data_IF_466285359299
#
_entry.id   IF_466285359299
#
_cell.length_a   1.000
_cell.length_b   1.000
_cell.length_c   1.000
_cell.angle_alpha   90.00
_cell.angle_beta   90.00
_cell.angle_gamma   90.00
#
_symmetry.space_group_name_H-M   'P 1'
#
loop_
_entity.id
_entity.type
_entity.pdbx_description
1 polymer ?
#
# COMPACT_ATOMS: atom_id res chain seq x y z
N UNK A 1 52.93 -41.98 38.51
CA UNK A 1 53.73 -42.57 37.22
C UNK A 1 52.57 -43.41 36.69
N UNK A 2 51.79 -42.98 35.64
CA UNK A 2 51.67 -41.75 34.51
C UNK A 2 50.55 -41.84 33.94
N UNK A 3 49.47 -41.05 34.08
CA UNK A 3 48.08 -41.31 33.06
C UNK A 3 48.48 -40.80 32.03
N UNK A 4 47.95 -41.39 30.72
CA UNK A 4 47.15 -40.79 29.80
C UNK A 4 46.20 -41.58 29.12
N UNK A 5 45.30 -41.50 29.06
CA UNK A 5 43.66 -41.94 28.25
C UNK A 5 43.91 -41.26 27.18
N UNK A 6 43.82 -42.35 25.79
CA UNK A 6 43.88 -41.50 24.59
C UNK A 6 42.19 -41.93 24.44
N UNK A 7 41.58 -40.45 23.79
CA UNK A 7 40.07 -40.02 23.25
C UNK A 7 40.75 -39.12 22.25
N UNK A 8 40.45 -39.41 21.19
CA UNK A 8 40.22 -38.51 19.77
C UNK A 8 39.36 -38.94 18.84
N UNK A 9 37.96 -38.65 19.10
CA UNK A 9 37.26 -39.34 17.97
C UNK A 9 37.81 -38.75 16.09
N UNK A 10 37.75 -40.32 15.60
CA UNK A 10 38.03 -40.23 14.32
C UNK A 10 36.23 -40.00 13.62
N UNK A 11 36.12 -39.14 13.05
CA UNK A 11 34.99 -38.68 11.71
C UNK A 11 33.87 -39.21 12.50
N UNK A 12 33.18 -38.20 12.22
CA UNK A 12 31.66 -37.73 11.23
C UNK A 12 31.34 -36.53 10.94
N UNK A 13 31.89 -35.87 10.13
CA UNK A 13 30.95 -34.94 9.11
C UNK A 13 29.84 -35.13 8.64
N UNK A 14 28.68 -34.64 9.41
CA UNK A 14 27.34 -35.01 9.11
C UNK A 14 27.16 -33.46 8.30
N UNK A 15 27.08 -34.05 7.38
CA UNK A 15 26.71 -32.85 6.03
C UNK A 15 25.46 -32.95 5.96
N UNK A 16 24.88 -31.67 7.00
CA UNK A 16 23.34 -31.20 7.01
C UNK A 16 22.91 -30.90 5.92
N UNK A 17 22.47 -31.77 5.16
CA UNK A 17 21.81 -31.74 3.78
C UNK A 17 20.38 -30.97 4.11
N UNK A 18 20.44 -29.56 4.60
CA UNK A 18 19.27 -28.92 4.68
C UNK A 18 18.23 -28.79 3.33
N UNK A 19 17.57 -29.91 2.85
CA UNK A 19 17.25 -29.86 1.45
C UNK A 19 16.03 -28.49 1.21
N UNK A 20 16.35 -27.40 0.90
CA UNK A 20 15.29 -26.58 0.47
C UNK A 20 14.31 -27.24 -0.47
N UNK A 21 13.49 -27.79 0.59
CA UNK A 21 12.01 -28.13 0.18
C UNK A 21 11.04 -26.91 0.28
N UNK A 22 10.94 -26.32 -1.16
CA UNK A 22 9.34 -26.01 -0.93
C UNK A 22 9.30 -24.01 -0.68
N UNK A 23 10.21 -23.82 -1.65
CA UNK A 23 9.63 -22.36 -2.09
C UNK A 23 8.25 -22.69 -2.78
N UNK A 24 6.96 -23.29 -2.19
CA UNK A 24 6.24 -23.66 -3.20
C UNK A 24 5.82 -22.35 -4.01
N UNK A 25 5.89 -22.60 -5.51
CA UNK A 25 5.48 -21.25 -6.44
C UNK A 25 4.31 -20.79 -5.98
N UNK A 26 4.55 -19.77 -5.28
CA UNK A 26 3.19 -19.07 -4.97
C UNK A 26 2.37 -18.78 -6.59
N UNK A 27 1.53 -18.91 -6.34
CA UNK A 27 0.42 -19.15 -7.59
C UNK A 27 0.50 -17.71 -8.26
N UNK A 28 1.10 -17.59 -9.10
CA UNK A 28 1.05 -15.95 -9.35
C UNK A 28 -0.47 -16.00 -9.73
N UNK A 29 -1.05 -15.11 -9.11
CA UNK A 29 -2.24 -14.49 -9.23
C UNK A 29 -2.33 -13.86 -10.70
N UNK A 30 -2.61 -14.59 -11.41
CA UNK A 30 -3.19 -14.09 -13.32
C UNK A 30 -4.70 -13.41 -12.85
N UNK A 31 -4.42 -12.38 -11.98
CA UNK A 31 -5.25 -11.15 -11.71
C UNK A 31 -5.06 -10.76 -13.10
N UNK A 32 -5.78 -10.08 -14.05
CA UNK A 32 -5.68 -9.37 -15.23
C UNK A 32 -5.51 -8.03 -14.27
N UNK A 33 -4.30 -7.13 -13.85
CA UNK A 33 -4.15 -6.10 -13.63
C UNK A 33 -5.03 -4.72 -14.63
N UNK A 34 -5.40 -3.73 -14.27
CA UNK A 34 -5.87 -2.73 -15.28
C UNK A 34 -4.54 -2.04 -15.44
N UNK A 35 -4.44 -1.90 -16.70
CA UNK A 35 -3.37 -0.92 -17.46
C UNK A 35 -3.27 0.41 -16.39
N UNK A 36 -2.04 0.85 -16.50
CA UNK A 36 -1.62 2.23 -15.71
C UNK A 36 -2.25 2.91 -16.48
N UNK A 37 -2.10 3.04 -17.86
CA UNK A 37 -2.94 4.13 -18.37
C UNK A 37 -4.25 4.57 -18.16
N UNK A 38 -5.17 3.60 -17.98
CA UNK A 38 -6.51 3.25 -17.81
C UNK A 38 -6.30 3.49 -16.40
N UNK A 39 -5.81 3.45 -15.69
CA UNK A 39 -5.58 4.30 -14.11
C UNK A 39 -5.52 6.08 -13.92
N UNK A 40 -4.71 6.07 -15.04
CA UNK A 40 -4.27 7.74 -14.91
C UNK A 40 -5.62 8.48 -15.52
N UNK A 41 -6.67 8.00 -16.15
CA UNK A 41 -8.01 8.10 -16.49
C UNK A 41 -8.84 8.94 -15.28
N UNK A 42 -8.78 7.98 -14.13
CA UNK A 42 -9.17 8.47 -12.83
C UNK A 42 -8.61 9.37 -11.94
N UNK A 43 -7.55 9.98 -12.35
CA UNK A 43 -6.60 11.08 -11.71
C UNK A 43 -6.68 12.04 -12.14
N UNK A 44 -8.12 12.21 -12.64
CA UNK A 44 -8.62 13.99 -12.86
C UNK A 44 -7.82 15.42 -12.54
N UNK A 45 -8.39 15.72 -13.21
CA UNK A 45 -7.77 17.90 -12.75
C UNK A 45 -8.70 17.90 -11.63
N UNK A 46 -8.40 18.71 -11.21
CA UNK A 46 -9.27 19.12 -9.80
C UNK A 46 -9.09 20.83 -9.52
N UNK A 47 -10.30 21.41 -9.90
CA UNK A 47 -10.47 22.75 -9.59
C UNK A 47 -9.81 23.54 -8.57
N UNK A 48 -8.84 24.50 -9.17
CA UNK A 48 -8.00 25.01 -8.08
C UNK A 48 -6.78 24.36 -7.98
N UNK A 49 -6.49 23.34 -8.89
CA UNK A 49 -4.82 22.86 -8.28
C UNK A 49 -4.17 23.11 -9.29
N UNK A 50 -3.30 23.32 -9.69
CA UNK A 50 -2.01 22.32 -10.81
C UNK A 50 -1.99 21.53 -10.44
N UNK A 51 -2.30 20.23 -12.04
CA UNK A 51 -1.42 18.93 -11.66
C UNK A 51 -0.24 18.28 -12.52
N UNK A 52 0.49 17.76 -11.77
CA UNK A 52 1.56 17.33 -12.79
C UNK A 52 1.17 16.50 -13.72
N UNK A 53 2.15 15.29 -14.99
CA UNK A 53 1.95 14.50 -15.85
C UNK A 53 1.79 13.13 -14.36
N UNK A 54 1.04 12.50 -15.37
CA UNK A 54 0.54 11.02 -14.45
C UNK A 54 1.84 10.17 -14.96
N UNK A 55 2.41 9.73 -13.56
CA UNK A 55 3.10 8.87 -13.11
C UNK A 55 2.64 7.13 -13.74
N UNK A 56 3.12 6.62 -14.73
CA UNK A 56 2.77 5.17 -14.40
C UNK A 56 3.92 4.16 -14.48
N UNK A 57 3.57 2.96 -13.79
CA UNK A 57 4.56 1.94 -13.54
C UNK A 57 3.74 0.54 -14.25
N UNK A 58 4.01 -0.46 -14.62
CA UNK A 58 3.86 -1.79 -14.60
C UNK A 58 5.01 -2.65 -14.44
N UNK A 59 4.88 -3.82 -13.61
CA UNK A 59 6.19 -4.85 -13.47
C UNK A 59 5.13 -5.68 -13.96
N UNK A 60 5.97 -7.10 -14.75
CA UNK A 60 4.69 -8.29 -14.77
C UNK A 60 6.06 -9.28 -14.68
N UNK A 61 5.62 -10.31 -14.03
CA UNK A 61 6.20 -11.98 -13.70
C UNK A 61 7.55 -11.35 -12.50
N UNK A 62 7.11 -10.52 -12.13
CA UNK A 62 7.99 -10.33 -10.67
C UNK A 62 8.12 -11.27 -9.30
N UNK A 63 8.49 -12.01 -8.36
CA UNK A 63 8.55 -12.74 -7.84
C UNK A 63 7.20 -12.81 -6.43
N UNK A 64 7.04 -11.42 -6.74
CA UNK A 64 5.97 -10.63 -5.68
C UNK A 64 4.59 -10.57 -6.48
N UNK A 65 4.21 -10.95 -7.58
CA UNK A 65 3.29 -10.70 -8.74
C UNK A 65 3.37 -9.55 -9.46
N UNK A 66 2.30 -9.19 -10.25
CA UNK A 66 2.06 -7.63 -11.06
C UNK A 66 2.21 -6.38 -10.03
N UNK A 67 3.05 -5.58 -10.61
CA UNK A 67 2.51 -4.77 -9.85
C UNK A 67 2.35 -3.48 -10.79
N UNK A 68 1.28 -2.94 -10.44
CA UNK A 68 0.57 -1.06 -11.13
C UNK A 68 0.47 -0.12 -10.14
N UNK A 69 1.10 0.78 -10.95
CA UNK A 69 1.30 1.75 -9.88
C UNK A 69 0.93 2.89 -11.08
N UNK A 70 -0.31 3.71 -10.65
CA UNK A 70 -0.73 5.56 -11.41
C UNK A 70 -0.90 6.47 -10.35
N UNK A 71 0.61 7.31 -9.95
CA UNK A 71 0.83 8.66 -9.38
C UNK A 71 0.23 9.56 -9.93
N UNK A 72 -0.08 10.70 -9.57
CA UNK A 72 -0.54 12.39 -9.87
C UNK A 72 -0.60 13.06 -8.69
N UNK A 73 0.17 14.33 -9.05
CA UNK A 73 0.74 15.35 -8.15
C UNK A 73 0.42 16.79 -8.30
N UNK A 74 -0.34 17.07 -6.94
CA UNK A 74 -1.44 18.48 -7.29
C UNK A 74 -0.69 19.51 -6.52
N UNK A 75 -0.86 20.72 -7.07
CA UNK A 75 -0.14 22.13 -6.18
C UNK A 75 -1.52 23.21 -6.22
N UNK A 76 -1.55 23.74 -5.01
CA UNK A 76 -2.34 24.89 -4.74
C UNK A 76 -1.79 25.44 -3.64
N UNK A 77 -1.20 26.36 -4.15
CA UNK A 77 0.38 27.29 -3.35
C UNK A 77 1.20 26.27 -2.67
N UNK A 78 1.12 26.54 -1.51
CA UNK A 78 1.95 25.51 -0.86
C UNK A 78 1.67 24.15 -0.29
N UNK A 79 0.03 23.93 -0.29
CA UNK A 79 -0.47 22.86 -0.32
C UNK A 79 0.23 21.64 -1.66
N UNK A 80 0.08 20.32 -1.22
CA UNK A 80 1.07 19.31 -1.93
C UNK A 80 -0.09 18.08 -1.41
N UNK A 81 -0.38 17.60 -2.71
CA UNK A 81 -1.30 16.33 -2.80
C UNK A 81 -0.84 15.57 -4.06
N UNK A 82 -0.41 13.93 -3.18
CA UNK A 82 0.21 12.89 -4.41
C UNK A 82 -0.58 11.97 -4.18
N UNK A 83 -1.93 12.09 -5.14
CA UNK A 83 -2.28 10.57 -5.19
C UNK A 83 -1.69 9.78 -5.83
N UNK A 84 -2.47 8.36 -5.61
CA UNK A 84 -1.59 6.68 -6.04
C UNK A 84 -2.51 5.66 -5.92
N UNK A 85 -2.96 5.44 -6.95
CA UNK A 85 -3.30 4.10 -7.12
C UNK A 85 -2.02 2.83 -7.19
N UNK A 86 -2.60 1.52 -6.79
CA UNK A 86 -1.41 0.73 -6.13
C UNK A 86 -1.58 -0.61 -5.76
N UNK A 87 -1.22 -1.60 -6.53
CA UNK A 87 -1.92 -3.12 -6.29
C UNK A 87 -0.43 -4.15 -5.53
N UNK A 88 -1.05 -5.35 -4.96
CA UNK A 88 0.55 -5.99 -4.89
C UNK A 88 0.38 -5.63 -3.67
N UNK A 89 1.78 -6.10 -3.06
CA UNK A 89 2.44 -6.16 -1.94
C UNK A 89 2.25 -4.48 -1.06
N UNK A 90 2.49 -3.52 -2.27
CA UNK A 90 2.82 -2.38 -1.70
C UNK A 90 1.39 -1.78 -1.02
N UNK A 91 0.16 -2.04 -1.72
CA UNK A 91 -1.44 -2.07 -1.83
C UNK A 91 -1.49 -2.79 -0.15
N UNK A 92 -0.97 -4.05 0.18
CA UNK A 92 -1.27 -4.43 1.34
C UNK A 92 -0.25 -3.89 2.66
N UNK A 93 0.98 -3.18 1.95
CA UNK A 93 2.19 -2.58 3.26
C UNK A 93 1.31 -1.29 3.61
N UNK A 94 0.45 -0.32 2.76
CA UNK A 94 0.15 0.72 2.96
C UNK A 94 -1.24 0.25 3.47
N UNK A 95 -1.23 -0.31 3.60
CA UNK A 95 -2.90 -0.81 4.15
C UNK A 95 -2.95 -1.12 5.93
N UNK A 96 -1.67 -1.73 6.37
CA UNK A 96 -1.34 -2.45 7.23
C UNK A 96 -1.26 -1.71 8.84
N UNK A 97 -0.66 -0.61 8.58
CA UNK A 97 -1.14 0.05 9.85
C UNK A 97 -2.69 0.46 10.68
N UNK A 98 -3.69 0.09 9.51
CA UNK A 98 -5.01 0.17 9.80
C UNK A 98 -5.69 -1.47 9.67
N UNK A 99 -5.34 -2.02 9.49
CA UNK A 99 -5.40 -3.80 9.57
C UNK A 99 -6.07 -3.84 11.03
N UNK A 100 -5.44 -2.97 12.30
CA UNK A 100 -6.14 -3.80 13.61
C UNK A 100 -7.28 -3.00 14.19
N UNK A 101 -7.40 -2.15 13.58
CA UNK A 101 -8.52 -0.73 13.95
C UNK A 101 -8.76 -0.29 15.27
N UNK A 102 -6.84 0.29 15.27
CA UNK A 102 -6.18 1.16 16.54
C UNK A 102 -6.38 2.34 15.61
N UNK A 103 -7.05 3.12 16.82
CA UNK A 103 -7.63 4.32 16.93
C UNK A 103 -6.80 5.15 17.84
N UNK A 104 -5.80 6.26 17.21
CA UNK A 104 -4.96 7.57 18.12
C UNK A 104 -5.87 8.94 17.89
N UNK A 105 -5.79 9.81 19.00
CA UNK A 105 -6.29 11.08 18.56
C UNK A 105 -5.43 11.73 19.78
N UNK A 106 -4.06 12.50 19.64
CA UNK A 106 -2.96 13.34 20.58
C UNK A 106 -3.20 14.82 20.23
N UNK A 107 -2.34 15.21 20.93
CA UNK A 107 -1.83 16.57 20.18
C UNK A 107 -1.01 16.36 19.19
N UNK A 108 -0.09 15.65 19.03
CA UNK A 108 0.62 15.27 17.38
C UNK A 108 0.11 14.60 16.35
N UNK A 109 -1.08 13.50 16.98
CA UNK A 109 -1.23 12.61 16.14
C UNK A 109 -2.72 12.55 15.82
N UNK A 110 -3.06 12.30 14.62
CA UNK A 110 -4.18 11.63 13.98
C UNK A 110 -4.39 10.27 13.32
N UNK A 111 -4.82 9.37 13.67
CA UNK A 111 -5.09 7.80 13.16
C UNK A 111 -6.17 7.70 13.48
N UNK A 112 -7.32 7.44 12.54
CA UNK A 112 -8.57 7.05 12.58
C UNK A 112 -8.96 6.17 11.42
N UNK A 113 -9.53 5.14 11.35
CA UNK A 113 -10.14 4.42 10.13
C UNK A 113 -12.19 5.19 10.04
N UNK A 114 -12.41 5.26 9.01
CA UNK A 114 -13.88 5.71 8.94
C UNK A 114 -14.11 5.65 7.51
N UNK A 115 -14.61 6.54 6.95
CA UNK A 115 -15.32 5.94 6.12
C UNK A 115 -15.21 6.77 4.95
N UNK A 116 -15.22 6.92 3.65
CA UNK A 116 -15.37 8.40 2.35
C UNK A 116 -15.74 7.76 1.38
N UNK A 117 -17.25 8.16 0.91
CA UNK A 117 -18.41 7.63 0.16
C UNK A 117 -18.74 6.23 -0.02
N UNK A 118 -18.78 5.65 1.65
CA UNK A 118 -19.12 4.38 1.76
C UNK A 118 -17.86 3.32 1.64
N UNK A 119 -17.35 3.58 0.82
CA UNK A 119 -16.03 2.65 1.19
C UNK A 119 -14.92 3.30 2.41
N UNK A 120 -14.46 1.97 3.10
CA UNK A 120 -13.40 2.25 4.12
C UNK A 120 -12.02 2.44 3.92
N UNK A 121 -11.68 3.50 4.74
CA UNK A 121 -10.70 4.27 4.56
C UNK A 121 -9.84 4.48 6.07
N UNK A 122 -8.35 4.44 6.20
CA UNK A 122 -7.63 4.50 7.26
C UNK A 122 -6.81 6.07 7.16
N UNK A 123 -7.01 6.83 8.15
CA UNK A 123 -6.60 8.56 8.12
C UNK A 123 -5.00 7.92 8.83
N UNK A 124 -3.79 9.17 8.24
CA UNK A 124 -3.02 9.02 9.61
C UNK A 124 -2.26 10.12 8.97
N UNK A 125 -2.70 11.30 10.03
CA UNK A 125 -1.93 12.72 10.22
C UNK A 125 -1.98 13.07 11.35
N UNK A 126 -0.20 13.60 10.87
CA UNK A 126 1.06 14.41 11.61
C UNK A 126 0.40 16.10 12.12
N UNK A 127 -0.48 16.22 13.28
CA UNK A 127 -1.35 17.63 13.45
C UNK A 127 -0.44 18.95 13.46
N UNK A 128 0.85 18.75 13.62
CA UNK A 128 2.03 19.93 13.66
C UNK A 128 2.64 20.01 12.40
N UNK A 129 2.90 19.17 11.67
CA UNK A 129 3.41 19.18 10.06
C UNK A 129 2.17 19.66 9.14
N UNK A 130 0.86 19.24 10.21
CA UNK A 130 -0.31 19.32 8.72
C UNK A 130 0.27 18.57 7.41
N UNK A 131 0.83 17.28 7.42
CA UNK A 131 0.85 16.09 6.20
C UNK A 131 0.00 14.87 7.21
N UNK A 132 0.14 13.89 6.12
CA UNK A 132 -0.25 12.53 6.17
C UNK A 132 -0.64 11.82 5.06
N UNK A 133 -1.25 10.55 5.36
CA UNK A 133 -2.01 9.87 4.33
C UNK A 133 -3.22 9.47 4.68
N UNK A 134 -4.35 9.45 3.68
CA UNK A 134 -5.63 8.51 3.43
C UNK A 134 -5.46 7.50 2.75
N UNK A 135 -6.12 5.95 2.58
CA UNK A 135 -5.97 4.79 2.11
C UNK A 135 -6.97 4.35 2.47
N UNK A 136 -7.23 4.13 1.39
CA UNK A 136 -8.57 3.87 1.20
C UNK A 136 -8.42 1.74 0.21
N UNK A 137 -8.69 0.88 0.41
CA UNK A 137 -8.95 0.02 0.48
C UNK A 137 -9.21 -0.26 -1.37
N UNK A 138 -9.37 -0.72 -2.63
CA UNK A 138 -10.30 -0.57 -3.83
C UNK A 138 -10.88 -1.97 -3.76
N UNK A 139 -11.90 -2.14 -2.84
CA UNK A 139 -12.85 -3.30 -2.25
C UNK A 139 -13.71 -2.72 -1.60
N UNK A 140 -15.10 -3.69 -1.58
CA UNK A 140 -16.51 -3.31 -1.47
C UNK A 140 -16.26 -4.55 -0.04
N UNK A 141 -15.51 -5.50 0.02
CA UNK A 141 -15.72 -6.50 0.71
C UNK A 141 -14.52 -6.90 1.60
N UNK A 142 -13.83 -5.67 2.67
CA UNK A 142 -12.40 -6.00 3.02
C UNK A 142 -12.81 -7.37 4.20
N UNK A 143 -13.65 -7.59 4.62
CA UNK A 143 -13.67 -8.29 5.61
C UNK A 143 -13.72 -9.99 4.71
N UNK A 144 -14.02 -10.24 3.67
CA UNK A 144 -14.02 -11.48 3.30
C UNK A 144 -12.85 -11.35 1.77
N UNK A 145 -12.41 -10.22 1.36
CA UNK A 145 -11.08 -10.02 0.45
C UNK A 145 -10.25 -9.54 1.11
N UNK A 146 -8.92 -9.85 1.11
CA UNK A 146 -8.05 -9.13 1.26
C UNK A 146 -7.81 -8.24 0.50
N UNK A 147 -6.98 -6.95 0.88
CA UNK A 147 -6.76 -5.47 0.31
C UNK A 147 -5.35 -6.00 -0.75
N UNK A 148 -6.12 -6.07 -1.95
CA UNK A 148 -5.19 -6.08 -3.39
C UNK A 148 -4.94 -5.33 -3.62
N UNK A 149 -5.21 -3.94 -4.06
CA UNK A 149 -5.27 -2.20 -4.45
C UNK A 149 -5.63 -1.37 -3.82
N UNK A 150 -5.20 -0.57 -3.56
CA UNK A 150 -5.45 0.82 -2.91
C UNK A 150 -5.67 1.77 -3.82
N UNK A 151 -6.84 2.78 -3.28
CA UNK A 151 -6.22 4.65 -3.38
C UNK A 151 -5.62 5.22 -2.44
N UNK A 152 -4.56 5.85 -2.77
CA UNK A 152 -3.71 6.38 -1.58
C UNK A 152 -3.43 7.79 -1.73
N UNK A 153 -3.79 9.15 -0.40
CA UNK A 153 -3.89 10.59 -1.24
C UNK A 153 -2.81 10.86 0.32
N UNK A 154 -1.88 11.20 0.21
CA UNK A 154 -0.58 11.97 0.78
C UNK A 154 -0.78 13.48 0.42
N UNK A 155 -0.10 13.56 1.90
CA UNK A 155 -0.63 15.22 1.91
C UNK A 155 0.26 15.70 2.62
N UNK A 156 0.78 17.33 2.18
CA UNK A 156 1.39 18.32 2.96
C UNK A 156 0.93 19.67 3.23
N UNK A 157 1.60 20.17 4.03
CA UNK A 157 0.89 21.97 4.12
C UNK A 157 -0.47 21.85 4.60
N UNK A 158 -1.57 20.63 4.67
CA UNK A 158 -2.98 20.67 4.64
C UNK A 158 -3.82 19.88 5.73
N UNK A 159 -4.51 20.22 6.36
CA UNK A 159 -5.87 19.27 7.30
C UNK A 159 -6.24 18.33 6.28
N UNK A 160 -6.09 17.25 7.05
CA UNK A 160 -7.05 15.85 6.31
C UNK A 160 -8.48 16.04 6.13
N UNK A 161 -8.81 17.02 6.95
CA UNK A 161 -10.38 17.34 6.14
C UNK A 161 -10.30 17.83 4.98
N UNK A 162 -9.48 18.99 4.35
CA UNK A 162 -9.54 19.39 3.29
C UNK A 162 -8.76 18.21 2.01
N UNK A 163 -7.95 17.49 2.62
CA UNK A 163 -7.81 16.01 1.98
C UNK A 163 -9.01 15.32 1.70
N UNK A 164 -10.05 15.15 2.53
CA UNK A 164 -11.27 14.66 2.19
C UNK A 164 -12.03 14.91 1.23
N UNK A 165 -12.22 16.34 1.31
CA UNK A 165 -13.33 17.49 0.10
C UNK A 165 -11.75 17.10 -1.11
N UNK A 166 -11.11 17.27 -1.00
CA UNK A 166 -10.17 16.81 -2.57
C UNK A 166 -10.59 15.58 -2.65
N UNK A 167 -10.67 14.13 -2.15
CA UNK A 167 -10.95 13.08 -2.25
C UNK A 167 -12.30 12.68 -3.33
N UNK A 168 -13.13 13.91 -2.70
CA UNK A 168 -14.54 14.03 -3.29
C UNK A 168 -14.90 14.20 -4.74
N UNK A 169 -13.59 14.49 -5.36
CA UNK A 169 -13.39 14.94 -6.86
C UNK A 169 -12.85 13.36 -7.64
N UNK A 170 -12.91 12.24 -7.40
CA UNK A 170 -12.56 10.96 -7.53
C UNK A 170 -13.62 10.00 -7.66
N UNK A 171 -13.88 9.44 -8.76
CA UNK A 171 -15.05 8.37 -8.97
C UNK A 171 -14.68 6.99 -8.52
N UNK A 172 -14.22 7.19 -7.33
CA UNK A 172 -14.05 6.23 -5.86
C UNK A 172 -14.69 4.53 -6.62
N UNK A 173 -15.68 4.67 -7.06
CA UNK A 173 -16.88 3.54 -7.42
C UNK A 173 -16.58 2.75 -8.86
N UNK A 174 -16.24 3.80 -9.76
CA UNK A 174 -15.34 2.83 -11.07
C UNK A 174 -14.32 2.63 -10.68
N UNK A 175 -13.27 3.37 -10.07
CA UNK A 175 -12.48 2.48 -9.84
C UNK A 175 -12.28 1.48 -8.72
N UNK A 176 -12.85 0.91 -7.94
CA UNK A 176 -13.10 -0.25 -6.99
C UNK A 176 -13.72 -1.06 -8.35
N UNK A 177 -14.55 -0.94 -8.95
CA UNK A 177 -14.66 -1.79 -9.92
C UNK A 177 -14.15 -2.45 -10.81
N UNK A 178 -12.90 -1.73 -11.26
CA UNK A 178 -11.78 -2.20 -11.78
C UNK A 178 -10.44 -2.90 -11.08
N UNK A 179 -11.39 -3.70 -9.91
CA UNK A 179 -9.95 -4.21 -8.80
C UNK A 179 -10.84 -5.76 -8.93
N UNK A 180 -12.54 -5.58 -8.62
CA UNK A 180 -13.06 -6.42 -8.79
C UNK A 180 -12.81 -8.01 -10.15
#
# INVERSE_FOLDING_TARGET
MGRIFGFALSSFFVLLLLTLKGFAENPQVKGNVPEPAKLCEFLVDVDGYSAGECDKMKAVGTPIGNLVKAEREYRQGDETISVIVLNGIMAKSSWAPFASNMEVDDDNNYVKITSINGYRCGINYEKKEKRGSIVIPLTDDIKNHPVSAIFAVNFENMSYKKAIDFIENFDLKSLVDLFQ
#
